data_IF_873232281222
#
_entry.id   IF_873232281222
#
_cell.length_a   1.000
_cell.length_b   1.000
_cell.length_c   1.000
_cell.angle_alpha   90.00
_cell.angle_beta   90.00
_cell.angle_gamma   90.00
#
_symmetry.space_group_name_H-M   'P 1'
#
loop_
_entity.id
_entity.type
_entity.pdbx_description
1 polymer ?
#
# COMPACT_ATOMS: atom_id res chain seq x y z
N UNK A 1 -4.98 13.40 15.79
CA UNK A 1 -5.10 13.43 14.38
C UNK A 1 -3.85 12.67 14.33
N UNK A 2 -3.84 11.43 13.52
CA UNK A 2 -2.43 10.54 13.35
C UNK A 2 -1.57 10.98 12.62
N UNK A 3 -0.15 10.90 12.80
CA UNK A 3 0.96 10.98 11.75
C UNK A 3 0.76 9.53 10.72
N UNK A 4 1.28 10.75 9.36
CA UNK A 4 1.69 9.90 8.61
C UNK A 4 3.09 9.49 7.71
N UNK A 5 3.83 8.65 7.64
CA UNK A 5 5.16 8.15 7.14
C UNK A 5 4.99 7.28 6.34
N UNK A 6 5.73 7.39 4.86
CA UNK A 6 5.94 6.48 4.04
C UNK A 6 6.96 5.94 4.07
N UNK A 7 7.40 4.78 4.02
CA UNK A 7 8.67 3.94 3.92
C UNK A 7 9.16 4.23 2.56
N UNK A 8 10.67 3.80 2.41
CA UNK A 8 11.44 4.17 1.26
C UNK A 8 10.47 3.25 0.18
N UNK A 9 10.39 2.23 0.73
CA UNK A 9 9.47 1.03 0.04
C UNK A 9 8.36 1.78 -1.12
N UNK A 10 7.40 2.38 0.26
CA UNK A 10 5.70 2.66 -0.17
C UNK A 10 6.73 3.86 -1.11
N UNK A 11 7.75 4.83 -1.05
CA UNK A 11 7.80 5.94 -1.60
C UNK A 11 8.46 5.56 -3.30
N UNK A 12 8.98 4.30 -3.22
CA UNK A 12 9.62 4.10 -4.30
C UNK A 12 8.71 3.57 -5.24
N UNK A 13 7.51 2.46 -4.72
CA UNK A 13 6.33 2.06 -5.33
C UNK A 13 5.66 3.25 -6.23
N UNK A 14 5.18 4.70 -5.58
CA UNK A 14 4.63 5.68 -5.81
C UNK A 14 5.41 6.29 -6.90
N UNK A 15 6.59 6.08 -7.28
CA UNK A 15 7.69 6.80 -7.89
C UNK A 15 7.44 6.12 -9.08
N UNK A 16 7.74 4.33 -9.11
CA UNK A 16 7.68 3.64 -9.93
C UNK A 16 6.28 3.66 -11.01
N UNK A 17 4.93 3.46 -10.03
CA UNK A 17 3.88 3.38 -10.30
C UNK A 17 3.35 4.48 -11.33
N UNK A 18 3.59 5.98 -10.88
CA UNK A 18 4.34 7.25 -11.64
C UNK A 18 4.38 7.19 -12.63
N UNK A 19 5.80 6.75 -13.10
CA UNK A 19 6.59 6.49 -13.72
C UNK A 19 6.03 5.80 -15.34
N UNK A 20 5.60 4.30 -14.51
CA UNK A 20 4.91 3.82 -15.55
C UNK A 20 3.92 4.17 -16.26
N UNK A 21 3.41 4.69 -16.07
CA UNK A 21 1.93 5.43 -16.54
C UNK A 21 2.10 6.38 -17.47
N UNK A 22 2.82 7.45 -16.87
CA UNK A 22 3.59 8.63 -17.42
C UNK A 22 3.82 8.26 -18.88
N UNK A 23 5.21 7.63 -18.62
CA UNK A 23 6.02 7.40 -19.88
C UNK A 23 5.64 5.96 -20.61
N UNK A 24 6.04 5.15 -20.01
CA UNK A 24 5.12 3.71 -20.70
C UNK A 24 3.93 3.66 -21.39
N UNK A 25 2.83 4.58 -20.57
CA UNK A 25 1.38 4.40 -21.13
C UNK A 25 1.11 5.72 -21.79
N UNK A 26 2.18 6.75 -21.96
CA UNK A 26 1.99 8.17 -22.51
C UNK A 26 0.72 8.56 -21.91
N UNK A 27 0.69 8.60 -20.79
CA UNK A 27 -0.62 9.32 -20.01
C UNK A 27 -0.34 9.82 -18.96
N UNK A 28 0.41 10.87 -19.24
CA UNK A 28 0.72 12.35 -17.91
C UNK A 28 -0.13 12.40 -16.79
N UNK A 29 -1.48 12.68 -17.36
CA UNK A 29 -2.69 12.99 -16.58
C UNK A 29 -2.92 11.91 -15.86
N UNK A 30 -3.20 10.80 -16.49
CA UNK A 30 -3.54 9.50 -15.13
C UNK A 30 -3.07 9.61 -14.80
N UNK A 31 -1.57 9.17 -14.53
CA UNK A 31 -0.23 9.50 -14.08
C UNK A 31 -0.40 10.31 -12.53
N UNK A 32 -0.96 11.41 -12.64
CA UNK A 32 -1.28 12.87 -11.81
C UNK A 32 -2.28 12.17 -10.86
N UNK A 33 -3.00 11.88 -11.69
CA UNK A 33 -4.76 11.37 -10.94
C UNK A 33 -4.74 10.65 -10.18
N UNK A 34 -3.78 9.70 -10.68
CA UNK A 34 -3.55 8.15 -9.43
C UNK A 34 -2.56 8.45 -8.44
N UNK A 35 -2.04 9.39 -8.39
CA UNK A 35 -1.16 9.60 -7.59
C UNK A 35 -1.94 10.60 -6.08
N UNK A 36 -2.42 11.40 -7.01
CA UNK A 36 -3.01 12.34 -5.82
C UNK A 36 -4.82 11.58 -5.50
N UNK A 37 -5.30 10.62 -6.34
CA UNK A 37 -6.13 9.46 -5.19
C UNK A 37 -5.32 8.75 -4.25
N UNK A 38 -4.20 8.14 -4.47
CA UNK A 38 -3.65 7.61 -3.62
C UNK A 38 -3.47 8.51 -2.35
N UNK A 39 -2.70 9.49 -2.65
CA UNK A 39 -2.41 10.67 -1.79
C UNK A 39 -3.75 10.85 -0.57
N UNK A 40 -4.99 11.05 -1.34
CA UNK A 40 -5.88 11.25 -0.81
C UNK A 40 -6.77 10.54 0.28
N UNK A 41 -6.40 9.12 -0.14
CA UNK A 41 -6.91 7.84 0.44
C UNK A 41 -5.96 7.98 1.78
N UNK A 42 -4.89 7.96 1.51
CA UNK A 42 -3.72 7.45 2.66
C UNK A 42 -3.90 8.80 3.75
N UNK A 43 -4.43 9.68 3.09
CA UNK A 43 -3.99 10.88 4.20
C UNK A 43 -5.62 10.91 5.03
N UNK A 44 -6.97 10.01 4.42
CA UNK A 44 -8.11 9.68 5.50
C UNK A 44 -7.68 8.96 7.03
N UNK A 45 -6.40 8.29 6.46
CA UNK A 45 -5.87 7.60 7.98
C UNK A 45 -5.39 8.66 9.29
N UNK A 46 -5.60 9.56 8.42
CA UNK A 46 -4.61 10.25 9.55
C UNK A 46 -6.15 10.66 10.58
N UNK A 47 -7.35 10.33 9.96
CA UNK A 47 -8.79 10.51 11.11
C UNK A 47 -9.01 9.06 11.01
N UNK A 48 -9.19 8.26 10.54
CA UNK A 48 -9.41 7.02 10.49
C UNK A 48 -8.38 5.74 10.39
N UNK A 49 -7.86 5.83 11.60
CA UNK A 49 -6.36 5.31 11.42
C UNK A 49 -6.76 3.55 11.09
N UNK A 50 -8.03 3.48 11.91
CA UNK A 50 -8.29 1.62 11.83
C UNK A 50 -9.32 1.11 10.75
N UNK A 51 -9.51 2.29 9.36
CA UNK A 51 -10.41 2.13 8.67
C UNK A 51 -9.96 0.69 7.39
N UNK A 52 -8.45 0.43 7.21
CA UNK A 52 -8.62 -0.30 6.60
C UNK A 52 -8.55 -1.97 6.81
N UNK A 53 -9.35 -2.38 6.23
CA UNK A 53 -8.85 -3.88 6.40
C UNK A 53 -8.28 -4.82 7.47
N UNK A 54 -7.85 -5.41 8.27
CA UNK A 54 -7.35 -5.77 8.82
C UNK A 54 -6.61 -7.33 7.96
N UNK A 55 -5.45 -7.43 7.71
CA UNK A 55 -4.44 -8.76 7.20
C UNK A 55 -4.22 -9.68 8.41
N UNK A 56 -5.12 -10.79 8.32
CA UNK A 56 -4.48 -11.57 9.16
C UNK A 56 -4.39 -12.93 8.33
N UNK A 57 -3.71 -13.84 8.93
CA UNK A 57 -3.18 -15.15 8.53
C UNK A 57 -3.38 -16.27 9.20
N UNK A 58 -3.10 -17.39 8.96
CA UNK A 58 -3.27 -18.76 10.13
C UNK A 58 -2.12 -18.43 10.63
N UNK A 59 -2.63 -18.78 12.18
CA UNK A 59 -0.95 -18.79 12.53
C UNK A 59 0.12 -17.60 13.18
N UNK A 60 -0.07 -16.40 12.15
CA UNK A 60 0.59 -15.25 12.42
C UNK A 60 0.14 -14.28 13.08
N UNK A 61 0.48 -13.44 13.68
CA UNK A 61 -0.03 -12.24 14.33
C UNK A 61 0.09 -11.12 13.60
N UNK A 62 -0.07 -10.65 12.73
CA UNK A 62 0.27 -9.43 11.75
C UNK A 62 -0.92 -8.35 11.58
N UNK A 63 -0.10 -7.36 12.32
CA UNK A 63 -0.85 -6.22 12.48
C UNK A 63 -1.63 -5.54 11.41
N UNK A 64 -0.82 -5.82 9.95
CA UNK A 64 -0.99 -4.75 8.96
C UNK A 64 -2.71 -5.08 8.70
N UNK A 65 -2.76 -3.65 8.11
CA UNK A 65 -3.66 -3.40 7.23
C UNK A 65 -3.94 -2.93 5.69
N UNK A 66 -5.02 -2.98 5.10
CA UNK A 66 -4.90 -2.76 3.98
C UNK A 66 -5.96 -1.66 3.29
N UNK A 67 -6.19 -0.55 2.84
CA UNK A 67 -6.68 -0.20 2.15
C UNK A 67 -6.45 -0.13 0.36
N UNK A 68 -8.02 -0.30 -0.62
CA UNK A 68 -7.90 0.04 -2.41
C UNK A 68 -8.40 0.98 -2.53
N UNK A 69 -7.20 1.16 -3.17
CA UNK A 69 -7.57 2.66 -4.37
C UNK A 69 -7.21 1.94 -5.67
N UNK A 70 -8.49 1.98 -6.33
CA UNK A 70 -8.61 1.61 -8.18
C UNK A 70 -8.01 0.53 -7.58
N UNK A 71 -7.20 0.35 -8.23
CA UNK A 71 -6.73 -1.42 -8.95
C UNK A 71 -5.32 -1.16 -8.21
N UNK A 72 -5.36 -0.64 -7.04
CA UNK A 72 -3.74 -0.48 -6.05
C UNK A 72 -4.37 -0.67 -4.25
N UNK A 73 -3.32 -1.73 -3.75
CA UNK A 73 -3.55 -2.11 -2.72
C UNK A 73 -2.26 -1.10 -1.64
N UNK A 74 -2.70 -0.64 -0.66
CA UNK A 74 -2.04 0.47 0.41
C UNK A 74 -1.89 -0.62 1.74
N UNK A 75 -0.62 -0.85 1.77
CA UNK A 75 -0.78 -1.70 2.86
C UNK A 75 -0.21 -0.72 3.71
N UNK A 76 -0.44 -0.96 5.58
CA UNK A 76 0.31 -0.14 6.39
C UNK A 76 0.21 -0.81 7.81
N UNK A 77 0.69 -0.30 8.78
CA UNK A 77 0.59 -0.64 10.51
C UNK A 77 0.35 0.61 10.55
N UNK A 78 0.01 0.42 11.58
CA UNK A 78 -0.20 1.62 13.00
C UNK A 78 1.30 1.22 14.27
N UNK A 79 1.92 2.12 14.62
CA UNK A 79 2.63 2.00 15.99
C UNK A 79 2.56 3.68 16.39
N UNK A 80 1.84 2.83 17.91
CA UNK A 80 1.52 4.79 18.59
C UNK A 80 0.69 5.26 17.57
N UNK A 81 0.48 6.84 17.54
CA UNK A 81 -0.07 7.88 17.16
C UNK A 81 0.30 7.81 15.30
N UNK A 82 1.03 6.31 14.72
CA UNK A 82 1.72 7.31 13.15
C UNK A 82 1.42 6.09 12.73
N UNK A 83 0.96 6.26 11.62
CA UNK A 83 0.61 5.32 10.74
C UNK A 83 1.53 5.16 9.33
N UNK A 84 2.09 3.96 9.42
CA UNK A 84 2.89 3.96 8.82
C UNK A 84 2.89 3.29 7.37
N UNK A 85 2.90 3.77 5.85
CA UNK A 85 2.17 2.98 4.85
C UNK A 85 3.45 2.27 4.12
N UNK A 86 3.52 1.14 4.31
CA UNK A 86 4.59 -0.04 4.31
C UNK A 86 5.06 -0.23 2.49
N UNK A 87 3.61 -0.54 1.75
CA UNK A 87 3.58 -0.64 0.27
C UNK A 87 2.78 -0.68 -0.47
N UNK A 88 2.92 0.25 -1.55
CA UNK A 88 1.80 0.26 -2.30
C UNK A 88 2.01 -0.56 -3.69
N UNK A 89 0.80 -1.44 -4.30
CA UNK A 89 1.08 -2.60 -4.98
C UNK A 89 -0.04 -2.81 -5.88
N UNK A 90 0.33 -2.74 -7.13
CA UNK A 90 -0.93 -3.01 -8.23
C UNK A 90 -1.60 -4.05 -8.04
N UNK A 91 -2.94 -4.16 -7.83
CA UNK A 91 -3.54 -5.42 -8.17
C UNK A 91 -3.54 -6.02 -6.70
N UNK A 92 -3.75 -7.65 -6.56
CA UNK A 92 -3.42 -8.38 -5.48
C UNK A 92 -2.70 -9.74 -6.13
N UNK A 93 -1.58 -9.53 -6.74
CA UNK A 93 -0.39 -10.07 -7.20
C UNK A 93 0.98 -10.23 -6.06
N UNK A 94 1.13 -11.88 -5.36
CA UNK A 94 2.05 -12.26 -4.39
C UNK A 94 2.33 -11.24 -3.48
N UNK A 95 1.27 -10.60 -3.00
CA UNK A 95 1.52 -9.39 -1.78
C UNK A 95 2.08 -10.17 -0.91
N UNK A 96 1.68 -11.84 -0.95
CA UNK A 96 2.32 -11.82 0.67
C UNK A 96 4.21 -12.21 0.55
N UNK A 97 4.56 -12.87 -0.98
CA UNK A 97 5.58 -12.89 -1.42
C UNK A 97 6.74 -11.26 -1.08
N UNK A 98 6.16 -10.59 -1.55
CA UNK A 98 6.58 -8.61 -1.26
C UNK A 98 6.71 -8.70 0.15
N UNK A 99 5.55 -9.07 0.74
CA UNK A 99 5.49 -8.39 2.43
C UNK A 99 6.52 -9.36 3.41
N UNK A 100 6.40 -10.52 2.85
CA UNK A 100 6.96 -11.44 3.79
C UNK A 100 8.14 -11.95 3.37
N UNK A 101 8.84 -11.33 1.97
CA UNK A 101 10.01 -12.77 1.44
C UNK A 101 9.59 -14.10 0.74
N UNK A 102 8.75 -13.99 0.22
CA UNK A 102 8.02 -15.13 -0.50
C UNK A 102 7.95 -16.55 0.53
N UNK A 103 8.65 -16.73 1.65
CA UNK A 103 8.97 -17.69 2.10
C UNK A 103 6.77 -17.84 2.17
N UNK A 104 5.96 -17.60 2.74
CA UNK A 104 5.13 -17.95 3.23
C UNK A 104 3.69 -18.43 1.70
N UNK A 105 4.45 -18.09 0.24
CA UNK A 105 3.38 -18.26 -0.39
C UNK A 105 4.01 -19.51 -1.29
N UNK A 106 5.16 -20.21 -1.04
CA UNK A 106 5.13 -21.99 -0.77
C UNK A 106 4.51 -22.57 -0.57
N UNK A 107 3.68 -22.29 0.72
CA UNK A 107 2.78 -23.14 1.51
C UNK A 107 1.56 -23.05 1.03
N UNK A 108 1.26 -22.46 -0.15
CA UNK A 108 -0.12 -22.77 -0.61
C UNK A 108 -0.29 -23.27 -1.52
N UNK A 109 1.00 -23.92 -2.22
CA UNK A 109 1.07 -24.97 -2.78
C UNK A 109 -0.32 -25.94 -2.52
#
# INVERSE_FOLDING_TARGET
MADIVFSPEAKRNLTETGDYIAFKLHNKSAARNLISRIQTTVMSLRQFPESGAPLSFAGLNIVYRYLICGSYMIFYHISGNTVHIDRILYGRRDYLSILFGGELTEESE
#
